data_IF_782381084902
#
_entry.id   IF_782381084902
#
_cell.length_a   1.000
_cell.length_b   1.000
_cell.length_c   1.000
_cell.angle_alpha   90.00
_cell.angle_beta   90.00
_cell.angle_gamma   90.00
#
_symmetry.space_group_name_H-M   'P 1'
#
loop_
_entity.id
_entity.type
_entity.pdbx_description
1 polymer ?
#
# COMPACT_ATOMS: atom_id res chain seq x y z
N UNK A 1 -2.21 -9.65 -3.29
CA UNK A 1 -1.43 -11.04 -2.84
C UNK A 1 -0.59 -10.64 -1.75
N UNK A 2 0.16 -11.22 -0.74
CA UNK A 2 1.20 -11.10 0.14
C UNK A 2 2.56 -11.27 -0.61
N UNK A 3 3.53 -10.52 -0.51
CA UNK A 3 4.67 -10.67 -1.05
C UNK A 3 5.74 -11.01 -0.43
N UNK A 4 5.53 -10.01 1.15
CA UNK A 4 6.37 -10.05 2.79
C UNK A 4 6.49 -11.43 3.15
N UNK A 5 7.56 -12.23 3.04
CA UNK A 5 7.51 -13.63 3.82
C UNK A 5 6.58 -13.61 4.77
N UNK A 6 5.73 -14.63 5.65
CA UNK A 6 5.13 -15.16 6.68
C UNK A 6 6.33 -15.20 8.00
N UNK A 7 7.68 -15.55 7.39
CA UNK A 7 8.71 -16.47 7.91
C UNK A 7 9.47 -14.89 8.70
N UNK A 8 9.20 -14.65 10.16
CA UNK A 8 9.91 -13.75 10.67
C UNK A 8 11.51 -12.93 10.01
N UNK A 9 11.46 -14.54 10.12
CA UNK A 9 13.47 -14.69 9.79
C UNK A 9 13.83 -13.80 8.49
N UNK A 10 12.70 -13.71 7.68
CA UNK A 10 13.01 -13.70 6.21
C UNK A 10 12.47 -12.43 5.78
N UNK A 11 12.18 -11.40 6.77
CA UNK A 11 11.59 -10.12 6.67
C UNK A 11 12.27 -9.12 7.63
N UNK A 12 12.01 -7.65 6.57
CA UNK A 12 12.11 -6.78 8.12
C UNK A 12 11.30 -6.10 8.44
N UNK A 13 10.96 -4.87 8.44
CA UNK A 13 10.14 -3.91 8.99
C UNK A 13 8.68 -3.37 8.24
N UNK A 14 8.79 -3.96 7.09
CA UNK A 14 7.59 -3.72 6.32
C UNK A 14 6.96 -4.75 5.62
N UNK A 15 5.75 -4.04 4.92
CA UNK A 15 5.34 -5.44 4.41
C UNK A 15 4.45 -4.98 3.22
N UNK A 16 4.37 -5.70 2.00
CA UNK A 16 4.40 -5.79 0.34
C UNK A 16 3.39 -6.43 0.16
N UNK A 17 2.12 -5.38 -0.32
CA UNK A 17 1.00 -6.23 -1.37
C UNK A 17 1.06 -6.05 -2.50
N UNK A 18 0.84 -6.93 -3.21
CA UNK A 18 0.63 -6.70 -4.95
C UNK A 18 -0.71 -6.67 -5.01
N UNK A 19 -1.47 -5.47 -5.67
CA UNK A 19 -2.11 -5.45 -6.51
C UNK A 19 -2.33 -4.48 -8.21
N UNK A 20 -2.95 -5.27 -8.69
CA UNK A 20 -3.03 -4.49 -10.50
C UNK A 20 -3.23 -2.99 -10.54
N UNK A 21 -3.78 -2.68 -9.54
CA UNK A 21 -4.76 -1.00 -9.01
C UNK A 21 -3.74 -0.76 -8.15
N UNK A 22 -2.32 -1.00 -7.92
CA UNK A 22 -1.79 -0.64 -6.58
C UNK A 22 -1.50 0.66 -6.76
N UNK A 23 -1.22 1.32 -7.55
CA UNK A 23 -0.75 2.84 -7.73
C UNK A 23 -2.47 3.36 -7.10
N UNK A 24 -3.75 3.20 -7.37
CA UNK A 24 -4.85 4.07 -7.33
C UNK A 24 -5.46 3.66 -5.84
N UNK A 25 -4.90 2.56 -5.49
CA UNK A 25 -5.62 1.95 -3.86
C UNK A 25 -4.12 2.89 -3.32
N UNK A 26 -3.10 3.11 -3.49
CA UNK A 26 -2.40 3.73 -2.78
C UNK A 26 -2.76 5.05 -2.57
N UNK A 27 -3.38 6.08 -3.51
CA UNK A 27 -3.46 7.06 -3.52
C UNK A 27 -4.78 7.11 -3.13
N UNK A 28 -5.19 6.73 -3.05
CA UNK A 28 -6.91 6.65 -2.26
C UNK A 28 -6.66 6.69 -0.58
N UNK A 29 -5.41 5.52 -0.51
CA UNK A 29 -5.17 5.34 0.80
C UNK A 29 -4.58 6.83 1.50
N UNK A 30 -3.42 7.03 0.66
CA UNK A 30 -2.77 8.72 0.97
C UNK A 30 -3.78 9.53 1.44
N UNK A 31 -4.86 9.64 0.05
CA UNK A 31 -6.58 10.55 0.84
C UNK A 31 -6.79 10.52 2.20
N UNK A 32 -7.07 9.43 2.49
CA UNK A 32 -7.54 9.15 3.62
C UNK A 32 -6.61 8.80 4.65
N UNK A 33 -5.04 9.72 4.91
CA UNK A 33 -3.85 9.67 5.72
C UNK A 33 -3.25 8.44 6.07
N UNK A 34 -3.52 7.03 5.27
CA UNK A 34 -2.49 6.18 5.72
C UNK A 34 -1.52 6.09 4.30
N UNK A 35 -0.36 6.97 4.93
CA UNK A 35 0.73 7.10 4.08
C UNK A 35 1.71 5.69 3.91
N UNK A 36 1.69 5.04 2.69
CA UNK A 36 2.48 4.10 2.22
C UNK A 36 2.95 4.44 0.71
N UNK A 37 4.16 3.85 0.28
CA UNK A 37 4.35 3.69 -1.36
C UNK A 37 3.85 3.11 -1.99
N UNK A 38 3.69 3.66 -3.60
CA UNK A 38 3.40 2.60 -4.08
C UNK A 38 4.46 2.49 -5.03
N UNK A 39 5.44 1.16 -5.34
CA UNK A 39 6.39 0.75 -6.27
C UNK A 39 6.19 0.36 -7.34
N UNK A 40 6.24 0.51 -8.68
CA UNK A 40 5.77 0.20 -10.02
C UNK A 40 7.11 -0.35 -10.01
N UNK A 41 6.17 -2.12 -11.17
CA UNK A 41 7.75 -3.32 -10.97
C UNK A 41 8.10 -2.99 -12.23
N UNK A 42 8.97 -3.83 -12.72
CA UNK A 42 9.93 -4.18 -14.29
C UNK A 42 8.97 -4.10 -15.29
N UNK A 43 7.66 -4.84 -15.03
CA UNK A 43 6.76 -5.60 -16.06
C UNK A 43 7.35 -7.44 -15.76
N UNK A 44 8.40 -7.62 -15.40
CA UNK A 44 8.81 -8.95 -15.79
C UNK A 44 8.88 -9.45 -14.52
N UNK A 45 9.92 -9.09 -13.37
CA UNK A 45 10.29 -9.88 -12.18
C UNK A 45 9.68 -9.47 -10.92
N UNK A 46 9.43 -7.96 -11.09
CA UNK A 46 9.07 -7.29 -9.72
C UNK A 46 8.06 -6.76 -10.62
N UNK A 47 6.82 -7.46 -9.44
CA UNK A 47 5.24 -6.85 -9.48
C UNK A 47 5.30 -5.49 -8.83
N UNK A 48 4.14 -4.45 -9.63
CA UNK A 48 3.52 -3.28 -8.82
C UNK A 48 3.01 -3.91 -7.32
N UNK A 49 3.90 -2.75 -6.39
CA UNK A 49 3.81 -3.53 -5.04
C UNK A 49 2.34 -2.07 -4.01
N UNK A 50 2.28 -2.41 -3.35
CA UNK A 50 1.88 -1.11 -1.89
C UNK A 50 2.75 -1.70 -1.23
N UNK A 51 3.66 -0.56 -0.61
CA UNK A 51 4.13 -0.89 0.33
C UNK A 51 4.23 -0.05 2.31
N UNK A 52 3.78 -0.79 3.10
CA UNK A 52 3.76 0.04 4.24
C UNK A 52 4.82 -0.24 5.14
N UNK A 53 5.49 0.86 5.27
CA UNK A 53 6.31 0.84 6.41
C UNK A 53 6.17 1.08 8.12
N UNK A 54 6.76 -0.35 8.86
CA UNK A 54 6.38 -0.05 10.55
C UNK A 54 7.61 0.25 10.86
N UNK A 55 7.77 1.73 11.37
CA UNK A 55 8.76 2.16 12.33
C UNK A 55 8.33 1.83 13.93
N UNK A 56 9.12 1.15 14.46
CA UNK A 56 8.52 0.90 16.09
C UNK A 56 9.07 2.17 17.11
N UNK A 57 9.69 3.19 16.45
CA UNK A 57 9.70 3.78 17.58
C UNK A 57 8.45 4.93 17.56
N UNK A 58 7.66 5.15 16.67
CA UNK A 58 6.57 5.92 16.54
C UNK A 58 5.35 5.13 16.22
N UNK A 59 5.32 4.08 15.80
CA UNK A 59 3.76 3.08 15.17
C UNK A 59 3.68 2.64 16.24
N UNK A 60 2.05 2.52 16.91
CA UNK A 60 1.14 2.14 17.55
C UNK A 60 0.86 0.64 16.65
N UNK A 61 0.13 -0.40 17.28
CA UNK A 61 -0.77 -1.21 17.17
C UNK A 61 -1.93 -0.87 16.52
N UNK A 62 -2.51 0.54 17.23
CA UNK A 62 -3.76 0.93 16.35
C UNK A 62 -3.60 1.56 15.34
N UNK A 63 -2.24 1.94 15.08
CA UNK A 63 -1.94 2.73 13.64
C UNK A 63 -2.24 1.65 12.65
N UNK A 64 -1.57 0.48 12.72
CA UNK A 64 -1.77 -0.59 11.89
C UNK A 64 -2.98 -1.18 11.92
N UNK A 65 -3.56 -1.07 12.56
CA UNK A 65 -5.76 -1.73 12.80
C UNK A 65 -6.26 -0.52 11.96
N UNK A 66 -5.89 0.83 11.85
CA UNK A 66 -6.73 1.62 11.63
C UNK A 66 -6.34 1.99 10.08
N UNK A 67 -4.74 1.67 9.69
CA UNK A 67 -4.16 1.66 8.07
C UNK A 67 -5.31 0.46 7.58
N UNK A 68 -5.02 -0.98 8.17
CA UNK A 68 -6.10 -2.12 7.77
C UNK A 68 -7.31 -1.63 7.46
N UNK A 69 -8.31 -1.09 8.66
CA UNK A 69 -9.62 -0.77 8.52
C UNK A 69 -9.83 0.07 6.73
N UNK A 70 -8.98 1.06 6.68
CA UNK A 70 -8.83 2.23 5.62
C UNK A 70 -8.85 1.34 4.03
N UNK A 71 -7.80 0.43 4.60
CA UNK A 71 -7.19 -0.64 3.19
C UNK A 71 -8.92 -1.10 2.50
N UNK A 72 -9.38 -1.71 3.51
CA UNK A 72 -10.77 -3.24 3.76
C UNK A 72 -11.50 -1.67 3.01
N UNK A 73 -11.83 -0.97 3.64
CA UNK A 73 -13.29 0.13 2.94
C UNK A 73 -12.88 0.54 1.26
N UNK A 74 -11.60 1.30 1.57
CA UNK A 74 -11.16 1.74 -0.03
C UNK A 74 -11.31 0.57 -0.93
N UNK A 75 -11.07 -0.71 -0.68
CA UNK A 75 -11.21 -2.44 -1.53
C UNK A 75 -12.58 -2.59 -1.41
N UNK A 76 -13.38 -1.88 -0.66
CA UNK A 76 -14.93 -2.92 -0.51
C UNK A 76 -15.94 -1.87 -1.20
N UNK A 77 -15.34 -0.37 -1.16
CA UNK A 77 -16.42 0.59 -1.45
C UNK A 77 -15.75 0.68 -3.11
N UNK A 78 -14.74 0.84 -3.70
CA UNK A 78 -14.52 0.86 -4.70
C UNK A 78 -13.62 2.16 -5.41
N UNK A 79 -13.80 3.04 -4.19
CA UNK A 79 -13.74 4.69 -4.01
C UNK A 79 -11.93 4.76 -5.41
N UNK A 80 -11.07 3.55 -5.05
CA UNK A 80 -9.57 3.79 -5.57
C UNK A 80 -10.02 4.01 -7.23
N UNK A 81 -11.46 3.66 -7.74
CA UNK A 81 -11.94 3.73 -9.28
C UNK A 81 -12.11 5.08 -9.89
N UNK A 82 -12.33 6.21 -8.97
CA UNK A 82 -12.16 7.31 -8.98
C UNK A 82 -11.32 8.10 -10.05
N UNK A 83 -11.53 8.54 -11.36
CA UNK A 83 -10.17 9.34 -11.91
C UNK A 83 -9.14 9.94 -10.89
N UNK A 84 -9.56 10.66 -9.96
CA UNK A 84 -8.40 11.21 -9.22
C UNK A 84 -7.51 10.59 -8.55
N UNK A 85 -7.40 9.28 -8.62
CA UNK A 85 -7.06 7.88 -7.96
C UNK A 85 -6.24 7.61 -9.24
N UNK A 86 -6.36 7.43 -10.25
CA UNK A 86 -5.54 7.51 -11.92
C UNK A 86 -4.71 7.74 -12.17
N UNK A 87 -4.63 9.75 -11.92
CA UNK A 87 -3.81 10.27 -12.62
C UNK A 87 -2.43 10.06 -11.95
N UNK A 88 -1.50 9.43 -13.01
CA UNK A 88 -0.09 9.18 -12.02
C UNK A 88 0.51 10.52 -11.93
N UNK A 89 0.51 11.46 -10.88
CA UNK A 89 1.42 12.74 -10.96
C UNK A 89 2.76 12.60 -11.57
N UNK A 90 3.04 13.09 -12.20
CA UNK A 90 4.94 13.62 -13.03
C UNK A 90 5.16 13.91 -11.91
N UNK A 91 6.44 13.54 -11.48
CA UNK A 91 7.38 14.10 -10.21
C UNK A 91 8.34 15.06 -11.04
N UNK A 92 8.43 16.60 -10.85
CA UNK A 92 9.20 17.37 -12.12
C UNK A 92 10.64 17.29 -11.58
#
# INVERSE_FOLDING_TARGET
ELLTPRDPSKRGTQVSLRHMEGYAIMQALIARGVIGDFRAGDGARHPDILRFGFTPLYLGYEDAWRAVEQLREVLQSGEWREEKYSVKSTVT
#
